data_IF_784180482232
#
_entry.id   IF_784180482232
#
_cell.length_a   1.000
_cell.length_b   1.000
_cell.length_c   1.000
_cell.angle_alpha   90.00
_cell.angle_beta   90.00
_cell.angle_gamma   90.00
#
_symmetry.space_group_name_H-M   'P 1'
#
loop_
_entity.id
_entity.type
_entity.pdbx_description
1 polymer ?
#
# COMPACT_ATOMS: atom_id res chain seq x y z
N UNK A 1 -2.93 -4.66 14.38
CA UNK A 1 -1.85 -3.90 14.02
C UNK A 1 -1.39 -4.92 12.53
N UNK A 2 -0.72 -4.63 11.62
CA UNK A 2 -0.59 -5.80 10.63
C UNK A 2 0.88 -6.13 11.17
N UNK A 3 0.93 -7.97 10.97
CA UNK A 3 1.77 -8.61 11.38
C UNK A 3 2.37 -8.80 10.02
N UNK A 4 3.84 -8.64 10.15
CA UNK A 4 4.64 -8.93 8.84
C UNK A 4 4.73 -10.93 8.87
N UNK A 5 4.86 -10.95 7.89
CA UNK A 5 5.14 -12.52 7.30
C UNK A 5 6.36 -12.87 8.11
N UNK A 6 6.42 -13.76 8.50
CA UNK A 6 7.78 -14.66 9.00
C UNK A 6 9.07 -14.65 8.40
N UNK A 7 8.85 -14.93 7.09
CA UNK A 7 9.54 -14.71 6.47
C UNK A 7 10.44 -13.57 6.34
N UNK A 8 9.45 -12.42 6.11
CA UNK A 8 10.00 -11.05 6.37
C UNK A 8 10.68 -10.51 7.33
N UNK A 9 10.54 -10.71 8.78
CA UNK A 9 11.24 -10.63 9.76
C UNK A 9 12.28 -10.84 9.75
N UNK A 10 12.49 -12.27 9.59
CA UNK A 10 13.47 -13.24 9.12
C UNK A 10 14.93 -12.52 8.42
N UNK A 11 14.20 -12.19 7.52
CA UNK A 11 14.97 -11.64 6.46
C UNK A 11 15.85 -10.35 6.48
N UNK A 12 15.05 -9.70 7.65
CA UNK A 12 15.32 -7.91 8.01
C UNK A 12 16.33 -8.29 9.45
N UNK A 13 15.88 -9.69 10.14
CA UNK A 13 16.81 -9.77 11.52
C UNK A 13 17.94 -10.70 10.46
N UNK A 14 18.34 -11.29 9.56
CA UNK A 14 19.15 -11.60 9.03
C UNK A 14 20.02 -10.42 8.01
N UNK A 15 19.37 -9.67 7.45
CA UNK A 15 19.75 -8.83 6.73
C UNK A 15 20.85 -7.26 8.17
N UNK A 16 20.07 -7.03 9.01
CA UNK A 16 20.69 -6.35 10.34
C UNK A 16 22.22 -7.18 10.66
N UNK A 17 22.32 -8.37 10.59
CA UNK A 17 23.73 -9.27 10.30
C UNK A 17 24.80 -9.95 9.56
N UNK A 18 24.20 -8.25 8.61
CA UNK A 18 25.75 -8.83 7.10
C UNK A 18 26.46 -7.88 7.53
N UNK A 19 27.57 -8.04 6.73
CA UNK A 19 28.68 -7.21 6.71
C UNK A 19 28.55 -5.69 6.44
N UNK A 20 27.43 -6.07 4.82
CA UNK A 20 26.79 -4.77 3.98
C UNK A 20 26.26 -3.42 5.31
N UNK A 21 25.16 -4.23 5.67
CA UNK A 21 24.60 -3.61 7.22
C UNK A 21 25.56 -2.61 7.60
N UNK A 22 26.87 -3.27 8.29
CA UNK A 22 27.97 -3.11 9.45
C UNK A 22 28.37 -2.06 8.40
N UNK A 23 28.79 -1.89 7.37
CA UNK A 23 29.46 -1.09 6.74
C UNK A 23 28.85 -0.05 6.41
N UNK A 24 27.94 0.16 6.05
CA UNK A 24 26.49 1.22 5.74
C UNK A 24 26.47 2.03 7.00
N UNK A 25 26.28 1.39 7.64
CA UNK A 25 26.06 2.14 9.61
C UNK A 25 27.19 2.88 9.52
N UNK A 26 28.75 2.30 9.63
CA UNK A 26 30.14 3.65 9.57
C UNK A 26 30.07 4.10 9.25
N UNK A 27 29.76 3.83 7.98
CA UNK A 27 29.79 5.27 6.48
C UNK A 27 28.95 6.10 7.21
N UNK A 28 27.76 6.17 7.54
CA UNK A 28 26.67 6.90 8.30
C UNK A 28 27.13 7.62 8.83
N UNK A 29 27.85 6.77 10.20
CA UNK A 29 28.14 7.55 11.37
C UNK A 29 29.89 8.88 10.83
N UNK A 30 30.47 8.32 10.10
CA UNK A 30 31.58 8.93 9.99
C UNK A 30 31.36 10.05 8.96
N UNK A 31 30.21 9.78 8.11
CA UNK A 31 29.17 10.67 7.35
C UNK A 31 28.53 12.12 8.62
N UNK A 32 28.16 12.01 9.24
CA UNK A 32 27.48 12.36 10.58
C UNK A 32 28.33 13.29 11.39
N UNK A 33 29.31 12.62 11.88
CA UNK A 33 30.68 13.02 12.15
C UNK A 33 31.65 13.68 11.80
N UNK A 34 32.16 13.80 10.53
CA UNK A 34 32.29 15.19 9.54
C UNK A 34 31.27 16.16 9.32
N UNK A 35 29.76 15.61 9.51
CA UNK A 35 29.26 17.33 9.35
C UNK A 35 28.86 18.20 10.82
N UNK A 36 28.78 17.22 11.44
CA UNK A 36 28.83 17.50 12.80
C UNK A 36 30.46 18.71 13.21
N UNK A 37 31.70 18.02 12.65
CA UNK A 37 32.53 19.09 12.59
C UNK A 37 32.77 20.43 12.02
N UNK A 38 31.94 20.20 10.45
CA UNK A 38 31.58 21.37 9.81
C UNK A 38 31.06 22.40 10.25
N UNK A 39 30.01 21.54 11.25
CA UNK A 39 29.21 22.82 11.57
C UNK A 39 29.42 23.65 12.68
N UNK A 40 30.76 22.87 13.50
CA UNK A 40 30.96 22.90 15.03
C UNK A 40 30.18 22.82 15.56
N UNK A 41 29.59 21.73 15.66
CA UNK A 41 29.16 20.97 16.51
C UNK A 41 29.28 19.75 17.43
N UNK A 42 29.74 19.85 18.64
CA UNK A 42 30.68 18.83 19.13
C UNK A 42 29.93 17.22 19.37
N UNK A 43 28.71 17.58 19.55
CA UNK A 43 27.98 15.94 19.95
C UNK A 43 26.57 16.23 18.95
N UNK A 44 26.35 15.06 18.03
CA UNK A 44 24.66 14.49 17.87
C UNK A 44 24.25 14.80 18.93
N UNK A 45 23.54 14.79 20.07
CA UNK A 45 22.92 14.62 21.16
C UNK A 45 22.36 16.87 21.54
N UNK A 46 23.29 17.80 20.82
CA UNK A 46 23.49 18.57 21.34
C UNK A 46 22.42 19.51 20.24
N UNK A 47 22.34 18.65 19.18
CA UNK A 47 20.92 19.13 18.18
C UNK A 47 19.73 18.72 18.42
N UNK A 48 18.95 20.22 18.31
CA UNK A 48 17.03 19.68 18.03
C UNK A 48 16.76 18.38 17.37
N UNK A 49 15.76 17.77 17.50
CA UNK A 49 15.25 16.68 16.66
C UNK A 49 15.28 17.20 14.78
N UNK A 50 14.79 18.13 14.61
CA UNK A 50 14.57 18.74 13.53
C UNK A 50 16.37 18.73 12.94
N UNK A 51 17.72 19.32 13.59
CA UNK A 51 18.88 19.70 13.36
C UNK A 51 19.09 18.24 13.03
N UNK A 52 19.16 16.87 13.53
CA UNK A 52 19.25 15.49 14.02
C UNK A 52 18.72 15.13 12.54
N UNK A 53 17.85 14.63 12.02
CA UNK A 53 16.80 14.38 11.09
C UNK A 53 17.57 15.37 9.67
N UNK A 54 17.69 16.59 9.76
CA UNK A 54 18.65 17.42 8.58
C UNK A 54 19.95 16.36 8.31
N UNK A 55 21.11 16.55 9.66
CA UNK A 55 22.23 16.22 9.40
C UNK A 55 22.19 14.80 9.14
N UNK A 56 21.07 13.88 9.46
CA UNK A 56 21.19 12.32 8.54
C UNK A 56 20.69 12.57 7.54
N UNK A 57 19.79 12.96 6.96
CA UNK A 57 19.75 12.97 5.86
C UNK A 57 20.66 13.28 4.43
N UNK A 58 21.41 14.54 5.27
CA UNK A 58 22.67 15.16 4.62
C UNK A 58 23.86 13.50 4.43
N UNK A 59 23.91 13.44 5.65
CA UNK A 59 24.99 11.90 5.38
C UNK A 59 24.34 10.77 4.44
N UNK A 60 23.30 10.98 4.30
CA UNK A 60 22.42 9.57 3.59
C UNK A 60 22.52 9.93 2.14
N UNK A 61 22.29 11.03 2.18
CA UNK A 61 22.51 11.58 0.79
C UNK A 61 23.79 11.62 0.23
N UNK A 62 24.74 12.09 0.84
CA UNK A 62 26.09 12.43 0.30
C UNK A 62 26.98 10.54 0.16
N UNK A 63 26.50 9.71 0.65
CA UNK A 63 26.86 8.45 0.79
C UNK A 63 25.83 7.56 -0.57
N UNK A 64 24.69 8.21 -1.16
CA UNK A 64 24.25 8.08 -2.50
C UNK A 64 25.06 8.59 -3.59
N UNK A 65 26.13 9.56 -3.31
CA UNK A 65 26.33 10.09 -4.31
C UNK A 65 27.57 9.11 -5.44
N UNK A 66 27.73 9.23 -6.18
CA UNK A 66 28.87 8.05 -7.44
C UNK A 66 29.98 8.29 -6.47
N UNK A 67 30.43 6.91 -6.30
CA UNK A 67 31.94 6.80 -6.08
C UNK A 67 32.39 6.39 -8.29
N UNK A 68 33.57 6.90 -8.37
CA UNK A 68 33.94 7.02 -9.62
C UNK A 68 33.37 5.60 -10.40
N UNK A 69 32.26 5.25 -11.01
CA UNK A 69 31.75 4.20 -11.28
C UNK A 69 31.52 2.97 -10.68
N UNK A 70 31.59 2.77 -9.51
CA UNK A 70 31.52 2.26 -8.62
C UNK A 70 30.09 1.66 -7.77
N UNK A 71 29.42 -0.06 -7.03
CA UNK A 71 28.73 0.22 -6.60
C UNK A 71 28.88 1.10 -4.83
N UNK A 72 27.95 1.53 -4.91
CA UNK A 72 27.93 2.08 -3.27
C UNK A 72 27.75 0.96 -1.88
N UNK A 73 28.05 1.90 -0.53
CA UNK A 73 28.07 0.93 0.42
C UNK A 73 25.96 0.38 0.25
N UNK A 74 25.45 1.42 -0.21
CA UNK A 74 23.88 1.77 -0.14
C UNK A 74 23.63 0.46 -1.45
N UNK A 75 24.28 0.07 -2.16
CA UNK A 75 23.59 -0.66 -3.29
C UNK A 75 23.98 -1.90 -3.09
N UNK A 76 25.42 -2.18 -2.24
CA UNK A 76 26.10 -3.44 -1.86
C UNK A 76 25.09 -3.97 -0.91
N UNK A 77 24.40 -2.94 0.45
CA UNK A 77 23.60 -3.54 0.92
C UNK A 77 21.99 -3.98 0.23
N UNK A 78 21.95 -3.01 -0.43
CA UNK A 78 20.18 -3.65 -1.01
C UNK A 78 20.42 -4.29 -2.17
N UNK A 79 21.39 -5.19 -3.12
CA UNK A 79 21.79 -6.67 -3.22
C UNK A 79 21.92 -7.58 -2.28
N UNK A 80 22.25 -7.17 -0.96
CA UNK A 80 22.28 -8.79 -0.30
C UNK A 80 20.67 -8.56 0.58
N UNK A 81 19.93 -7.66 0.40
CA UNK A 81 18.81 -7.52 1.07
C UNK A 81 17.78 -8.36 0.05
N UNK A 82 18.10 -8.30 -0.79
CA UNK A 82 17.43 -8.78 -2.19
C UNK A 82 17.57 -10.39 -2.27
N UNK A 83 19.17 -10.42 -2.41
CA UNK A 83 19.38 -12.12 -1.94
C UNK A 83 18.52 -12.60 -0.97
N UNK A 84 18.06 -11.99 0.47
CA UNK A 84 18.22 -12.35 1.56
C UNK A 84 16.60 -12.44 1.47
N UNK A 85 16.02 -11.97 0.54
CA UNK A 85 14.09 -11.77 0.37
C UNK A 85 14.19 -12.94 -0.39
N UNK A 86 14.51 -13.13 -1.58
CA UNK A 86 14.37 -14.35 -2.61
C UNK A 86 14.82 -15.33 -1.85
N UNK A 87 15.79 -15.97 -1.01
CA UNK A 87 15.59 -16.91 0.13
C UNK A 87 14.97 -17.12 0.87
N UNK A 88 14.26 -16.25 1.63
CA UNK A 88 13.02 -16.10 2.55
C UNK A 88 11.94 -16.72 2.00
N UNK A 89 11.22 -16.07 0.81
CA UNK A 89 10.46 -16.37 0.26
C UNK A 89 10.10 -17.61 -0.31
N UNK A 90 11.41 -17.78 -0.98
CA UNK A 90 11.55 -19.06 -1.78
C UNK A 90 11.86 -20.55 -0.27
N UNK A 91 12.00 -20.34 1.11
CA UNK A 91 12.27 -21.06 1.63
C UNK A 91 10.52 -21.32 2.63
N UNK A 92 10.00 -20.34 2.50
CA UNK A 92 8.41 -19.89 2.89
C UNK A 92 8.02 -21.16 1.87
N UNK A 93 7.76 -20.63 0.57
CA UNK A 93 7.15 -21.14 -0.26
C UNK A 93 7.13 -23.00 -0.15
N UNK A 94 8.48 -23.46 -0.30
CA UNK A 94 9.06 -24.44 -0.06
C UNK A 94 8.25 -25.19 1.27
N UNK A 95 8.53 -24.64 2.50
CA UNK A 95 7.76 -24.91 3.87
C UNK A 95 5.99 -25.38 3.53
N UNK A 96 5.41 -24.69 2.24
CA UNK A 96 4.17 -24.65 2.82
C UNK A 96 3.73 -25.47 1.50
N UNK A 97 4.82 -25.78 0.32
CA UNK A 97 4.60 -27.12 -0.31
C UNK A 97 4.66 -28.38 0.19
N UNK A 98 5.30 -28.84 1.10
CA UNK A 98 6.03 -29.82 1.89
C UNK A 98 4.35 -30.14 2.61
N UNK A 99 3.50 -29.16 3.49
CA UNK A 99 2.03 -28.83 4.15
C UNK A 99 1.21 -29.28 3.43
N UNK A 100 0.45 -28.70 2.33
CA UNK A 100 -0.34 -28.90 1.64
C UNK A 100 0.22 -29.54 0.06
N UNK A 101 -1.11 -30.34 -0.25
CA UNK A 101 -1.07 -31.01 -1.92
C UNK A 101 -1.44 -29.74 -2.38
N UNK A 102 -0.91 -28.42 -2.97
CA UNK A 102 -1.40 -27.42 -4.21
C UNK A 102 -2.42 -27.78 -4.68
N UNK A 103 -2.99 -27.62 -5.58
CA UNK A 103 -3.72 -26.76 -6.56
C UNK A 103 -3.05 -25.96 -7.29
N UNK A 104 -2.23 -25.09 -6.94
CA UNK A 104 -1.43 -24.14 -7.71
C UNK A 104 0.02 -24.26 -7.73
N UNK A 105 0.57 -23.49 -8.82
CA UNK A 105 1.91 -23.79 -9.32
C UNK A 105 2.92 -23.22 -8.04
N UNK A 106 4.14 -23.32 -8.12
CA UNK A 106 4.94 -22.78 -7.11
C UNK A 106 4.83 -21.18 -7.40
N UNK A 107 4.79 -20.96 -8.62
CA UNK A 107 4.75 -19.66 -9.40
C UNK A 107 3.77 -18.23 -8.04
N UNK A 108 2.31 -19.32 -8.54
CA UNK A 108 1.38 -18.73 -7.80
C UNK A 108 1.64 -18.53 -6.46
N UNK A 109 1.74 -19.41 -5.52
CA UNK A 109 2.48 -19.60 -4.50
C UNK A 109 3.50 -18.12 -4.07
N UNK A 110 4.39 -18.10 -4.70
CA UNK A 110 5.88 -16.91 -4.90
C UNK A 110 4.77 -15.99 -5.21
N UNK A 111 3.74 -15.49 -6.05
CA UNK A 111 3.19 -14.47 -5.99
C UNK A 111 2.57 -14.24 -4.98
N UNK A 112 1.49 -15.29 -4.15
CA UNK A 112 0.66 -14.61 -3.42
C UNK A 112 1.41 -14.26 -2.01
N UNK A 113 2.50 -14.75 -1.54
CA UNK A 113 2.93 -14.66 -0.49
C UNK A 113 3.88 -13.17 -0.76
N UNK A 114 4.48 -13.04 -1.87
CA UNK A 114 4.90 -11.35 -1.97
C UNK A 114 3.98 -10.28 -2.06
N UNK A 115 2.70 -10.94 -2.69
CA UNK A 115 1.18 -9.64 -2.63
C UNK A 115 1.26 -9.74 -0.94
N UNK A 116 1.19 -10.98 -0.49
CA UNK A 116 0.87 -10.39 1.39
C UNK A 116 2.19 -9.44 1.97
N UNK A 117 3.40 -10.03 1.67
CA UNK A 117 4.64 -9.18 1.86
C UNK A 117 4.57 -7.35 1.49
N UNK A 118 3.99 -7.35 0.26
CA UNK A 118 3.88 -6.15 0.16
C UNK A 118 2.34 -5.03 0.82
N UNK A 119 1.45 -6.07 0.79
CA UNK A 119 0.04 -5.65 1.68
C UNK A 119 0.88 -5.04 2.98
N UNK A 120 1.70 -5.87 3.66
CA UNK A 120 2.00 -5.63 4.73
C UNK A 120 2.92 -4.97 5.70
N UNK A 121 3.71 -4.69 4.42
CA UNK A 121 4.92 -3.49 4.19
C UNK A 121 3.58 -1.96 4.13
N UNK A 122 3.36 -2.03 3.20
CA UNK A 122 2.58 -0.87 3.18
C UNK A 122 1.27 -0.35 4.20
N UNK A 123 0.86 -1.30 4.78
CA UNK A 123 0.09 -1.50 5.90
C UNK A 123 0.59 -1.08 6.89
N UNK A 124 1.78 -1.10 7.22
CA UNK A 124 2.67 -0.57 8.26
C UNK A 124 3.64 0.57 8.19
N UNK A 125 3.73 0.95 6.54
CA UNK A 125 4.30 2.02 6.39
C UNK A 125 3.88 3.08 5.36
N UNK A 126 2.46 3.55 5.51
CA UNK A 126 1.30 3.91 4.14
C UNK A 126 2.52 5.10 3.55
N UNK A 127 3.44 5.86 4.12
CA UNK A 127 3.67 6.92 2.91
C UNK A 127 4.74 6.12 2.06
N UNK A 128 5.23 4.76 2.32
CA UNK A 128 5.76 3.99 1.45
C UNK A 128 5.10 3.69 -0.11
N UNK A 129 3.96 4.59 -0.03
CA UNK A 129 2.74 3.96 -1.38
C UNK A 129 3.17 4.46 -2.53
N UNK A 130 4.12 5.73 -2.71
CA UNK A 130 4.79 5.73 -3.73
C UNK A 130 6.20 4.60 -4.84
N UNK A 131 6.34 3.97 -3.39
CA UNK A 131 7.13 2.77 -4.43
C UNK A 131 6.64 2.04 -5.32
N UNK A 132 4.93 2.41 -4.89
CA UNK A 132 4.20 1.43 -6.09
C UNK A 132 4.51 1.97 -7.70
N UNK A 133 5.21 3.34 -7.60
CA UNK A 133 5.72 3.26 -9.43
C UNK A 133 6.47 2.28 -9.67
N UNK A 134 7.36 1.74 -8.83
CA UNK A 134 8.10 0.28 -9.59
C UNK A 134 7.35 -0.68 -10.79
N UNK A 135 5.59 -0.03 -10.30
CA UNK A 135 5.17 -1.25 -10.98
C UNK A 135 4.61 -0.33 -12.50
N UNK A 136 4.82 0.68 -12.54
CA UNK A 136 4.13 1.70 -13.55
C UNK A 136 4.22 0.70 -14.93
N UNK A 137 3.36 0.61 -16.01
CA UNK A 137 3.04 0.44 -16.94
C UNK A 137 2.91 -1.59 -16.69
N UNK A 138 2.65 -2.01 -15.58
CA UNK A 138 2.30 -2.72 -15.07
C UNK A 138 1.17 -3.27 -14.45
N UNK A 139 0.00 -4.38 -14.55
CA UNK A 139 -0.70 -4.20 -14.09
C UNK A 139 -0.79 -5.08 -12.67
N UNK A 140 -1.07 -3.68 -11.39
CA UNK A 140 -0.90 -4.32 -9.98
C UNK A 140 -1.29 -5.68 -9.70
N UNK A 141 -0.99 -6.82 -8.68
CA UNK A 141 -1.99 -8.19 -8.21
C UNK A 141 -3.14 -7.13 -7.91
N UNK A 142 -4.19 -8.00 -7.79
CA UNK A 142 -5.28 -7.42 -7.10
C UNK A 142 -5.38 -7.13 -5.66
N UNK A 143 -4.86 -8.51 -5.27
CA UNK A 143 -4.76 -7.45 -3.77
C UNK A 143 -4.02 -6.25 -3.46
N UNK A 144 -2.70 -6.43 -3.95
CA UNK A 144 -2.01 -5.18 -3.91
C UNK A 144 -2.68 -3.59 -4.38
N UNK A 145 -3.25 -4.34 -5.55
CA UNK A 145 -4.06 -3.13 -6.06
C UNK A 145 -5.30 -2.10 -5.02
N UNK A 146 -6.38 -2.92 -4.44
CA UNK A 146 -6.77 -2.72 -3.43
C UNK A 146 -6.27 -1.69 -2.28
N UNK A 147 -5.29 -2.29 -1.78
CA UNK A 147 -4.35 -1.60 -0.68
C UNK A 147 -3.86 -0.34 -1.11
N UNK A 148 -3.14 -0.15 -2.48
CA UNK A 148 -2.77 1.01 -3.24
C UNK A 148 -4.25 2.08 -3.20
N UNK A 149 -5.24 1.63 -3.91
CA UNK A 149 -6.53 2.20 -4.13
C UNK A 149 -6.24 3.17 -2.61
N UNK A 150 -6.85 2.22 -1.49
CA UNK A 150 -6.85 2.72 -0.28
C UNK A 150 -5.96 4.30 0.16
N UNK A 151 -4.91 3.79 -0.10
CA UNK A 151 -3.77 4.73 0.42
C UNK A 151 -3.85 5.71 -0.77
N UNK A 152 -3.96 5.81 -1.92
CA UNK A 152 -4.20 6.79 -2.55
C UNK A 152 -5.39 7.69 -3.08
N UNK A 153 -6.52 6.94 -2.46
CA UNK A 153 -8.31 7.35 -2.91
C UNK A 153 -8.17 7.72 -1.28
N UNK A 154 -7.95 7.43 -0.31
CA UNK A 154 -8.58 7.87 0.92
C UNK A 154 -8.50 9.49 1.05
N UNK A 155 -9.13 9.87 1.45
CA UNK A 155 -9.24 11.27 1.55
C UNK A 155 -10.18 11.86 3.43
N UNK A 156 -9.57 12.22 4.05
CA UNK A 156 -10.19 12.76 5.35
C UNK A 156 -11.34 13.84 5.03
N UNK A 157 -10.95 14.85 4.51
CA UNK A 157 -11.63 16.28 4.04
C UNK A 157 -13.12 15.44 3.94
N UNK A 158 -12.94 14.84 2.55
CA UNK A 158 -14.41 13.92 2.31
C UNK A 158 -14.95 13.22 2.69
N UNK A 159 -14.55 12.56 3.74
CA UNK A 159 -14.95 11.46 4.79
C UNK A 159 -15.91 12.28 6.03
N UNK A 160 -15.40 13.37 6.42
CA UNK A 160 -15.49 14.12 7.39
C UNK A 160 -16.65 15.28 6.82
N UNK A 161 -16.85 15.42 5.58
CA UNK A 161 -18.03 16.19 5.08
C UNK A 161 -19.10 15.64 4.72
N UNK A 162 -18.97 13.68 4.96
CA UNK A 162 -20.33 13.15 4.53
C UNK A 162 -20.33 12.91 6.26
N UNK A 163 -19.89 12.53 7.02
CA UNK A 163 -20.07 12.35 8.40
C UNK A 163 -21.27 13.71 9.69
N UNK A 164 -20.79 14.54 8.58
CA UNK A 164 -21.32 15.83 8.79
C UNK A 164 -22.68 16.32 8.01
N UNK A 165 -22.81 15.87 7.15
CA UNK A 165 -23.94 15.92 6.16
C UNK A 165 -24.93 14.74 6.83
N UNK A 166 -24.74 13.66 6.35
CA UNK A 166 -25.26 12.85 7.33
C UNK A 166 -25.58 13.08 8.78
N UNK A 167 -25.26 13.30 9.39
CA UNK A 167 -25.60 13.77 10.88
C UNK A 167 -26.24 15.23 11.00
N UNK A 168 -26.03 15.69 10.20
CA UNK A 168 -26.98 17.32 10.22
C UNK A 168 -28.62 16.70 9.51
N UNK A 169 -28.39 16.28 8.54
CA UNK A 169 -29.77 16.09 7.54
C UNK A 169 -29.81 14.54 6.85
N UNK A 170 -29.78 13.73 7.14
CA UNK A 170 -29.85 12.06 6.26
C UNK A 170 -30.56 12.02 5.03
N UNK A 171 -31.30 13.19 4.92
CA UNK A 171 -31.88 12.96 3.20
C UNK A 171 -31.02 13.77 2.85
N UNK A 172 -30.32 14.77 2.88
CA UNK A 172 -29.44 15.55 1.77
C UNK A 172 -28.28 14.83 1.36
N UNK A 173 -27.80 13.27 1.54
CA UNK A 173 -27.26 12.60 1.37
C UNK A 173 -28.20 11.60 0.38
N UNK A 174 -29.13 11.74 0.81
CA UNK A 174 -30.14 10.31 -0.14
C UNK A 174 -30.10 11.59 -1.79
N UNK A 175 -30.29 10.82 -2.83
CA UNK A 175 -30.44 11.03 -4.14
C UNK A 175 -32.09 10.56 -4.16
N UNK A 176 -32.52 11.86 -5.43
CA UNK A 176 -34.17 11.76 -5.75
C UNK A 176 -34.14 10.36 -6.29
N UNK A 177 -33.23 9.96 -7.08
CA UNK A 177 -33.00 9.14 -7.79
C UNK A 177 -32.29 7.43 -7.89
N UNK A 178 -32.92 7.63 -5.87
CA UNK A 178 -31.93 6.68 -5.04
C UNK A 178 -32.10 4.94 -5.66
N UNK A 179 -33.80 4.74 -6.10
CA UNK A 179 -34.17 3.66 -6.64
C UNK A 179 -33.97 3.34 -7.86
N UNK A 180 -33.21 4.10 -8.45
CA UNK A 180 -32.80 3.67 -9.85
C UNK A 180 -31.77 3.53 -10.15
N UNK A 181 -31.04 4.31 -9.00
CA UNK A 181 -29.47 3.86 -8.77
C UNK A 181 -29.35 2.23 -8.48
N UNK A 182 -30.43 1.59 -7.22
CA UNK A 182 -30.40 0.39 -6.94
C UNK A 182 -30.51 -0.35 -8.24
N UNK A 183 -31.21 0.04 -8.76
CA UNK A 183 -32.06 -1.19 -10.07
C UNK A 183 -30.27 -0.71 -10.77
N UNK A 184 -29.94 0.23 -11.27
CA UNK A 184 -28.94 -0.07 -12.11
C UNK A 184 -27.38 -0.75 -11.63
N UNK A 185 -27.45 -0.60 -9.72
CA UNK A 185 -26.11 -1.78 -9.19
C UNK A 185 -26.44 -2.98 -9.62
N UNK A 186 -28.49 -3.13 -9.28
CA UNK A 186 -28.40 -4.65 -9.27
C UNK A 186 -28.64 -5.22 -10.78
N UNK A 187 -28.03 -4.76 -11.62
CA UNK A 187 -28.38 -4.84 -12.92
C UNK A 187 -26.33 -5.29 -13.47
N UNK A 188 -25.91 -3.99 -13.01
CA UNK A 188 -24.16 -4.24 -13.06
C UNK A 188 -23.96 -5.16 -12.36
N UNK A 189 -24.13 -5.60 -11.48
CA UNK A 189 -23.60 -6.82 -11.10
C UNK A 189 -23.80 -8.19 -11.11
N UNK A 190 -24.73 -7.98 -11.60
CA UNK A 190 -25.69 -9.47 -12.61
C UNK A 190 -24.87 -9.79 -13.77
N UNK A 191 -24.47 -8.57 -14.50
CA UNK A 191 -24.26 -8.78 -15.65
C UNK A 191 -22.52 -8.38 -15.92
N UNK A 192 -21.89 -8.33 -14.69
CA UNK A 192 -20.15 -8.00 -14.86
C UNK A 192 -20.03 -9.13 -14.25
N UNK A 193 -18.99 -10.31 -15.17
CA UNK A 193 -18.21 -11.48 -14.29
C UNK A 193 -17.26 -10.79 -13.25
N UNK A 194 -16.82 -9.50 -13.28
CA UNK A 194 -15.91 -9.24 -11.92
C UNK A 194 -16.74 -8.50 -10.77
N UNK A 195 -18.09 -8.64 -10.41
CA UNK A 195 -18.92 -8.38 -9.38
C UNK A 195 -19.55 -9.72 -9.14
N UNK A 196 -19.19 -11.10 -9.94
CA UNK A 196 -19.83 -12.31 -9.66
C UNK A 196 -19.79 -12.37 -7.69
N UNK A 197 -19.09 -12.11 -7.20
CA UNK A 197 -18.92 -12.28 -5.56
C UNK A 197 -19.53 -11.27 -4.74
N UNK A 198 -20.54 -10.30 -5.76
CA UNK A 198 -20.83 -9.25 -5.02
C UNK A 198 -22.73 -9.53 -5.31
N UNK A 199 -22.86 -10.36 -5.94
CA UNK A 199 -24.27 -10.89 -5.95
C UNK A 199 -25.30 -10.98 -5.35
N UNK A 200 -24.61 -12.01 -4.04
CA UNK A 200 -25.52 -11.63 -3.08
C UNK A 200 -25.50 -11.38 -1.21
N UNK A 201 -24.26 -10.27 -1.77
CA UNK A 201 -23.71 -9.60 -0.93
C UNK A 201 -24.73 -8.11 -0.51
N UNK A 202 -25.60 -8.29 0.31
CA UNK A 202 -26.35 -7.17 0.88
C UNK A 202 -25.36 -6.09 1.09
N UNK A 203 -24.21 -6.13 2.15
CA UNK A 203 -23.48 -4.89 2.50
C UNK A 203 -22.71 -4.33 1.17
N UNK A 204 -22.43 -5.28 0.27
CA UNK A 204 -21.75 -4.44 -1.32
C UNK A 204 -22.60 -3.77 -2.05
N UNK A 205 -23.89 -4.03 -2.20
CA UNK A 205 -25.39 -3.27 -2.76
C UNK A 205 -25.82 -2.46 -2.26
N UNK A 206 -25.67 -2.21 -0.42
CA UNK A 206 -25.92 -0.97 -0.04
C UNK A 206 -24.83 -0.05 0.12
N UNK A 207 -23.86 -0.27 0.23
CA UNK A 207 -22.46 0.02 -0.22
C UNK A 207 -22.11 0.84 -1.36
N UNK A 208 -22.43 0.16 -2.73
CA UNK A 208 -22.22 0.68 -3.86
C UNK A 208 -23.78 1.76 -4.29
N UNK A 209 -25.02 1.74 -3.57
CA UNK A 209 -26.11 2.66 -4.00
C UNK A 209 -25.95 4.15 -3.25
N UNK A 210 -25.23 3.77 -1.72
CA UNK A 210 -24.66 4.89 -0.77
C UNK A 210 -23.78 5.83 -1.26
N UNK A 211 -22.71 5.38 -1.80
CA UNK A 211 -21.88 5.83 -2.57
C UNK A 211 -22.33 6.83 -3.22
N UNK A 212 -22.84 6.38 -4.36
CA UNK A 212 -23.59 6.74 -5.28
C UNK A 212 -24.88 7.53 -5.45
N UNK A 213 -25.35 7.73 -4.39
CA UNK A 213 -27.01 8.23 -4.21
C UNK A 213 -25.54 9.73 -3.32
N UNK A 214 -24.97 9.32 -2.39
CA UNK A 214 -24.38 10.73 -1.94
C UNK A 214 -23.64 11.35 -3.51
N UNK A 215 -22.89 10.49 -3.78
CA UNK A 215 -22.29 11.16 -4.77
C UNK A 215 -23.20 12.19 -5.80
N UNK A 216 -24.06 11.54 -6.32
CA UNK A 216 -25.19 12.62 -7.01
C UNK A 216 -25.95 13.52 -6.22
N UNK A 217 -26.15 13.76 -5.24
CA UNK A 217 -26.71 14.42 -4.15
C UNK A 217 -25.76 15.62 -3.87
N UNK A 218 -24.50 15.39 -4.09
CA UNK A 218 -23.22 16.66 -4.06
C UNK A 218 -23.86 17.59 -5.50
N UNK A 219 -23.90 17.19 -6.57
CA UNK A 219 -24.26 17.80 -8.02
C UNK A 219 -25.74 18.62 -7.42
N UNK A 220 -26.44 18.71 -6.04
CA UNK A 220 -27.73 19.35 -6.45
C UNK A 220 -28.70 18.60 -7.65
N UNK A 221 -28.35 17.49 -7.51
CA UNK A 221 -29.53 16.76 -8.68
C UNK A 221 -29.40 17.17 -10.06
N UNK A 222 -28.46 18.26 -10.55
CA UNK A 222 -28.98 18.67 -11.81
C UNK A 222 -28.48 18.15 -13.10
N UNK A 223 -27.88 16.60 -12.83
CA UNK A 223 -27.41 15.43 -14.20
C UNK A 223 -27.79 14.07 -13.35
N UNK A 224 -27.93 13.64 -14.15
CA UNK A 224 -28.05 11.95 -14.17
C UNK A 224 -26.54 11.42 -14.16
N UNK A 225 -26.56 10.54 -13.27
CA UNK A 225 -25.09 9.16 -13.69
C UNK A 225 -25.16 8.59 -14.63
N UNK A 226 -23.68 8.75 -15.15
CA UNK A 226 -23.23 8.26 -16.22
C UNK A 226 -23.03 7.09 -16.18
N UNK A 227 -22.59 5.55 -17.16
CA UNK A 227 -22.76 4.60 -16.99
C UNK A 227 -21.70 4.44 -16.07
N UNK A 228 -19.84 4.84 -16.90
CA UNK A 228 -18.92 5.01 -16.66
C UNK A 228 -19.12 5.28 -14.93
N UNK A 229 -19.93 5.58 -14.32
CA UNK A 229 -19.89 6.21 -12.96
C UNK A 229 -20.01 4.69 -12.11
N UNK A 230 -21.14 5.02 -12.72
CA UNK A 230 -21.79 3.07 -11.49
C UNK A 230 -20.44 1.99 -12.06
N UNK A 231 -19.70 1.66 -13.53
CA UNK A 231 -18.30 0.83 -12.87
C UNK A 231 -17.16 1.55 -12.34
N UNK A 232 -17.04 2.31 -11.66
CA UNK A 232 -16.26 3.29 -10.85
C UNK A 232 -16.51 2.68 -9.06
N UNK A 233 -17.67 2.50 -8.96
CA UNK A 233 -18.10 2.05 -7.48
C UNK A 233 -18.15 1.20 -7.24
N UNK A 234 -17.83 -0.47 -8.25
CA UNK A 234 -17.39 -1.47 -8.04
C UNK A 234 -15.90 -2.10 -7.42
N UNK A 235 -15.10 -1.54 -8.19
CA UNK A 235 -13.48 -1.99 -7.59
C UNK A 235 -13.57 -1.30 -6.70
N UNK A 236 -14.14 -0.23 -6.13
CA UNK A 236 -13.62 1.05 -5.09
C UNK A 236 -14.72 0.05 -3.72
N UNK A 237 -15.76 -0.46 -4.05
CA UNK A 237 -16.53 -2.03 -2.86
C UNK A 237 -15.69 -2.38 -2.56
N UNK A 238 -15.28 -3.44 -4.12
CA UNK A 238 -14.14 -5.09 -3.36
C UNK A 238 -12.87 -4.09 -2.74
N UNK A 239 -11.89 -2.86 -2.63
CA UNK A 239 -10.95 -2.35 -2.24
C UNK A 239 -11.23 -2.77 -0.45
N UNK A 240 -12.87 -2.23 -0.38
CA UNK A 240 -12.90 -2.68 1.24
C UNK A 240 -13.44 -3.65 1.59
N UNK A 241 -14.35 -4.79 0.89
CA UNK A 241 -14.57 -5.83 0.83
C UNK A 241 -14.21 -6.59 0.64
N UNK A 242 -12.66 -7.13 0.50
CA UNK A 242 -12.29 -8.18 -0.65
C UNK A 242 -12.87 -9.59 -0.72
N UNK A 243 -12.85 -9.78 -1.68
CA UNK A 243 -13.43 -11.20 -1.23
C UNK A 243 -12.50 -11.99 -0.78
N UNK A 244 -13.12 -13.28 0.50
CA UNK A 244 -12.43 -13.74 0.63
C UNK A 244 -11.84 -14.97 -0.32
N UNK A 245 -10.61 -14.74 -0.14
CA UNK A 245 -9.56 -15.74 -1.30
C UNK A 245 -10.09 -16.90 -1.74
N UNK A 246 -10.23 -16.95 -3.40
CA UNK A 246 -10.39 -18.02 -3.42
C UNK A 246 -8.93 -19.05 -3.90
#
# INVERSE_FOLDING_TARGET
MANLPSWLVESRENALKTQEWNNLTTNIYDAVDQHLAQSHVQYFTDLSDAEKSLVLERAAKSLKGTTNGGPTPYDNLNKRVSDLLDKGVNNDVSRSLMTDDPLETKTDIILNKVCEGIIALLRKWPDQKYKLHAFLNQSLPQPVRFVGWNLYLSNINYRQKFINDLGNNPRSVLSPMDAEIQRNCDSLVRTLPVATDMIDSKGNMSAMKAILSYYHSMFSNKRDLVDSEYYYVIPIVLSHNPPLSR
#
